data_IF_304477794770
#
_entry.id   IF_304477794770
#
_cell.length_a   1.000
_cell.length_b   1.000
_cell.length_c   1.000
_cell.angle_alpha   90.00
_cell.angle_beta   90.00
_cell.angle_gamma   90.00
#
_symmetry.space_group_name_H-M   'P 1'
#
loop_
_entity.id
_entity.type
_entity.pdbx_description
1 polymer ?
#
# COMPACT_ATOMS: atom_id res chain seq x y z
N UNK A 1 -20.80 -14.86 -16.71
CA UNK A 1 -20.09 -15.20 -15.45
C UNK A 1 -18.64 -13.86 -15.79
N UNK A 2 -18.25 -12.70 -15.22
CA UNK A 2 -17.35 -11.75 -15.78
C UNK A 2 -16.33 -12.35 -15.85
N UNK A 3 -15.59 -12.40 -17.48
CA UNK A 3 -14.63 -13.12 -18.37
C UNK A 3 -13.11 -12.86 -17.23
N UNK A 4 -13.06 -12.70 -16.27
CA UNK A 4 -12.06 -11.87 -15.62
C UNK A 4 -10.69 -12.92 -14.53
N UNK A 5 -9.79 -12.75 -14.66
CA UNK A 5 -8.90 -13.78 -13.85
C UNK A 5 -9.29 -13.40 -12.20
N UNK A 6 -9.70 -14.42 -11.10
CA UNK A 6 -9.70 -14.14 -10.29
C UNK A 6 -8.73 -13.65 -9.32
N UNK A 7 -7.68 -13.90 -9.43
CA UNK A 7 -6.41 -13.32 -8.85
C UNK A 7 -6.80 -11.22 -8.86
N UNK A 8 -7.07 -10.73 -9.90
CA UNK A 8 -7.95 -9.37 -10.18
C UNK A 8 -8.31 -8.95 -9.15
N UNK A 9 -9.60 -9.56 -9.45
CA UNK A 9 -11.11 -9.30 -9.00
C UNK A 9 -10.42 -9.47 -7.29
N UNK A 10 -9.77 -10.40 -6.87
CA UNK A 10 -9.14 -10.32 -5.17
C UNK A 10 -8.28 -8.79 -5.19
N UNK A 11 -7.48 -9.16 -6.26
CA UNK A 11 -6.68 -7.59 -5.67
C UNK A 11 -7.30 -6.73 -5.63
N UNK A 12 -8.36 -6.57 -6.42
CA UNK A 12 -9.05 -5.23 -6.54
C UNK A 12 -9.82 -5.13 -4.94
N UNK A 13 -10.98 -6.09 -5.14
CA UNK A 13 -11.65 -6.20 -3.64
C UNK A 13 -10.79 -5.63 -2.34
N UNK A 14 -9.94 -6.12 -2.37
CA UNK A 14 -9.23 -6.75 -1.37
C UNK A 14 -8.05 -5.11 -0.86
N UNK A 15 -7.11 -5.05 -2.08
CA UNK A 15 -6.80 -3.10 -2.07
C UNK A 15 -7.74 -2.19 -1.51
N UNK A 16 -9.02 -2.45 -1.68
CA UNK A 16 -10.22 -1.52 -1.12
C UNK A 16 -10.35 -1.53 0.20
N UNK A 17 -10.16 -3.05 0.64
CA UNK A 17 -10.83 -2.97 2.13
C UNK A 17 -9.02 -2.85 2.65
N UNK A 18 -8.63 -3.03 2.32
CA UNK A 18 -6.73 -2.96 3.49
C UNK A 18 -6.68 -1.43 2.90
N UNK A 19 -7.03 -0.56 1.98
CA UNK A 19 -7.10 1.14 2.02
C UNK A 19 -7.79 1.67 3.02
N UNK A 20 -8.93 0.86 3.01
CA UNK A 20 -10.22 1.66 4.19
C UNK A 20 -9.34 0.96 5.32
N UNK A 21 -9.35 0.25 5.92
CA UNK A 21 -8.56 -0.29 6.91
C UNK A 21 -7.05 0.68 7.33
N UNK A 22 -6.04 1.04 6.27
CA UNK A 22 -5.00 1.77 6.93
C UNK A 22 -5.73 3.72 7.16
N UNK A 23 -6.86 3.63 6.32
CA UNK A 23 -7.76 5.11 6.12
C UNK A 23 -8.29 5.29 7.29
N UNK A 24 -8.65 4.30 7.96
CA UNK A 24 -9.21 4.65 9.40
C UNK A 24 -8.63 4.51 10.53
N UNK A 25 -7.25 3.45 10.74
CA UNK A 25 -6.51 3.34 11.39
C UNK A 25 -5.58 5.03 11.98
N UNK A 26 -5.15 5.56 10.81
CA UNK A 26 -4.48 6.82 10.31
C UNK A 26 -5.80 7.89 11.23
N UNK A 27 -7.06 7.94 10.97
CA UNK A 27 -8.05 8.68 11.31
C UNK A 27 -8.56 9.02 12.67
N UNK A 28 -8.66 7.63 13.19
CA UNK A 28 -8.59 7.04 14.63
C UNK A 28 -7.44 7.82 15.30
N UNK A 29 -6.18 7.66 14.80
CA UNK A 29 -5.25 8.37 15.66
C UNK A 29 -5.03 9.53 15.65
N UNK A 30 -5.50 10.64 14.58
CA UNK A 30 -5.78 12.06 14.28
C UNK A 30 -7.22 12.37 15.48
N UNK A 31 -8.08 11.54 15.63
CA UNK A 31 -9.25 12.24 16.28
C UNK A 31 -9.16 12.05 17.62
N UNK A 32 -8.01 11.11 18.15
CA UNK A 32 -8.03 10.85 19.37
C UNK A 32 -6.90 12.34 20.24
N UNK A 33 -6.44 12.60 19.49
CA UNK A 33 -5.54 13.80 19.67
C UNK A 33 -5.79 14.96 20.20
N UNK A 34 -5.44 15.60 21.52
CA UNK A 34 -5.73 16.82 22.35
C UNK A 34 -4.16 18.01 21.56
N UNK A 35 -4.88 18.52 20.80
CA UNK A 35 -3.76 19.66 20.39
C UNK A 35 -3.35 20.41 21.58
N UNK A 36 -3.99 20.82 22.39
CA UNK A 36 -3.64 22.07 23.41
C UNK A 36 -2.61 21.07 24.33
N UNK A 37 -2.61 19.66 24.50
CA UNK A 37 -1.40 19.17 24.99
C UNK A 37 -0.29 19.06 23.80
N UNK A 38 -0.10 18.86 23.00
CA UNK A 38 0.92 18.59 22.04
C UNK A 38 1.32 20.50 21.75
N UNK A 39 0.48 21.23 21.93
CA UNK A 39 1.07 22.77 21.44
C UNK A 39 2.08 22.96 22.99
N UNK A 40 1.20 22.73 24.80
CA UNK A 40 2.07 23.05 25.44
C UNK A 40 3.44 21.98 25.72
N UNK A 41 3.42 21.22 24.98
CA UNK A 41 4.71 20.61 24.75
C UNK A 41 5.50 21.29 23.68
N UNK A 42 5.15 21.40 22.82
CA UNK A 42 5.97 22.30 21.44
C UNK A 42 6.55 23.82 22.59
N UNK A 43 5.41 24.18 23.15
CA UNK A 43 5.91 25.80 24.20
C UNK A 43 7.25 25.66 24.87
N UNK A 44 7.30 24.56 25.43
CA UNK A 44 8.23 24.07 26.28
C UNK A 44 9.61 23.40 25.20
N UNK A 45 10.03 23.24 23.93
CA UNK A 45 10.54 22.95 23.92
C UNK A 45 11.06 21.26 23.61
N UNK A 46 9.53 20.69 24.19
CA UNK A 46 10.11 18.93 24.31
C UNK A 46 9.51 18.08 23.45
N UNK A 47 9.81 17.83 22.22
CA UNK A 47 9.91 17.25 21.50
C UNK A 47 9.33 16.04 21.45
N UNK A 48 10.16 15.13 22.07
CA UNK A 48 10.58 14.19 22.82
C UNK A 48 8.94 13.51 23.32
N UNK A 49 8.83 14.49 24.10
CA UNK A 49 7.44 14.27 25.19
C UNK A 49 6.07 14.75 24.04
N UNK A 50 6.17 15.39 22.89
CA UNK A 50 5.04 15.64 21.88
C UNK A 50 5.10 14.55 21.17
N UNK A 51 6.38 13.92 20.60
CA UNK A 51 6.12 12.85 20.12
C UNK A 51 5.73 11.63 20.45
N UNK A 52 5.85 11.22 22.32
CA UNK A 52 5.12 10.30 23.09
C UNK A 52 3.29 10.70 23.46
N UNK A 53 3.36 11.82 23.07
CA UNK A 53 1.85 12.00 23.03
C UNK A 53 1.40 12.44 22.06
N UNK A 54 1.31 12.00 20.57
CA UNK A 54 0.75 11.67 19.62
C UNK A 54 1.04 10.12 19.77
N UNK A 55 1.73 9.14 20.15
CA UNK A 55 1.91 7.97 20.33
C UNK A 55 0.76 7.14 19.40
N UNK A 56 1.76 6.81 18.44
CA UNK A 56 1.32 5.65 17.45
C UNK A 56 1.55 4.25 18.12
N UNK A 57 0.83 3.20 18.58
CA UNK A 57 1.29 1.98 18.43
C UNK A 57 0.87 1.00 17.43
N UNK A 58 1.36 -0.34 17.30
CA UNK A 58 0.96 -0.77 16.40
C UNK A 58 -0.45 -1.80 16.46
N UNK A 59 -0.94 -1.42 17.62
CA UNK A 59 -2.37 -1.88 18.11
C UNK A 59 -3.21 -1.17 16.74
N UNK A 60 -2.54 0.19 16.89
CA UNK A 60 -3.69 1.30 15.92
C UNK A 60 -3.91 0.66 14.68
N UNK A 61 -3.34 -0.26 13.65
CA UNK A 61 -3.13 -0.52 12.46
C UNK A 61 -4.14 -2.35 12.55
N UNK A 62 -4.26 -3.21 14.20
CA UNK A 62 -5.00 -4.54 13.75
C UNK A 62 -6.38 -4.38 13.13
N UNK A 63 -6.57 -3.28 12.86
CA UNK A 63 -7.54 -3.79 11.37
C UNK A 63 -6.93 -3.85 10.13
N UNK A 64 -6.01 -3.45 9.88
CA UNK A 64 -4.86 -4.12 8.56
C UNK A 64 -4.52 -5.51 9.26
N UNK A 65 -4.16 -5.69 9.90
CA UNK A 65 -4.03 -7.43 10.12
C UNK A 65 -4.92 -8.35 10.30
N UNK A 66 -6.54 -7.85 10.59
CA UNK A 66 -7.17 -8.49 10.28
C UNK A 66 -8.12 -8.45 8.79
N UNK A 67 -7.70 -7.30 8.18
CA UNK A 67 -8.15 -7.52 6.95
C UNK A 67 -6.58 -8.20 5.78
N UNK A 68 -5.75 -8.23 6.19
CA UNK A 68 -4.42 -9.26 5.71
C UNK A 68 -5.26 -10.81 5.64
N UNK A 69 -5.32 -11.49 7.06
CA UNK A 69 -5.74 -12.51 7.42
C UNK A 69 -7.22 -13.15 6.33
N UNK A 70 -8.18 -12.49 6.22
CA UNK A 70 -9.29 -12.28 5.70
C UNK A 70 -9.02 -12.84 3.82
N UNK A 71 -7.75 -12.03 3.68
CA UNK A 71 -7.63 -11.93 2.02
C UNK A 71 -6.76 -12.87 1.93
N UNK A 72 -5.91 -13.40 2.93
CA UNK A 72 -5.16 -14.82 2.69
C UNK A 72 -5.97 -16.09 2.71
N UNK A 73 -7.11 -16.04 3.66
CA UNK A 73 -8.07 -17.38 3.26
C UNK A 73 -8.85 -17.11 2.57
N UNK A 74 -9.15 -16.41 1.71
CA UNK A 74 -10.09 -16.11 0.71
C UNK A 74 -9.24 -16.18 -0.66
N UNK A 75 -8.09 -15.84 -0.69
CA UNK A 75 -6.99 -15.96 -1.98
C UNK A 75 -7.30 -17.48 -2.00
N UNK A 76 -6.52 -18.06 -0.77
CA UNK A 76 -6.25 -19.90 -0.87
C UNK A 76 -7.66 -20.24 -0.98
N UNK A 77 -9.05 -20.01 -0.32
CA UNK A 77 -10.15 -20.87 -0.90
C UNK A 77 -10.10 -20.40 -2.32
N UNK A 78 -9.72 -19.44 -3.08
CA UNK A 78 -10.09 -19.40 -4.61
C UNK A 78 -8.88 -20.14 -5.13
N UNK A 79 -7.53 -20.33 -4.75
CA UNK A 79 -6.32 -20.90 -5.08
C UNK A 79 -6.91 -22.39 -5.16
N UNK A 80 -7.25 -23.29 -3.75
CA UNK A 80 -7.80 -24.27 -3.70
C UNK A 80 -9.21 -25.04 -4.83
N UNK A 81 -9.60 -23.87 -5.28
CA UNK A 81 -10.87 -24.53 -6.33
C UNK A 81 -10.39 -24.14 -7.38
N UNK A 82 -9.28 -23.15 -8.14
CA UNK A 82 -8.51 -23.33 -9.35
C UNK A 82 -7.66 -24.69 -9.32
N UNK A 83 -7.01 -25.57 -8.22
CA UNK A 83 -6.61 -26.52 -8.25
C UNK A 83 -6.98 -28.14 -8.23
N UNK A 84 -8.54 -27.90 -7.69
CA UNK A 84 -9.39 -28.43 -8.16
C UNK A 84 -9.92 -28.60 -9.57
N UNK A 85 -9.92 -27.48 -10.27
CA UNK A 85 -10.45 -27.79 -11.31
C UNK A 85 -9.92 -27.88 -12.29
N UNK A 86 -7.83 -28.08 -12.00
CA UNK A 86 -7.15 -27.79 -13.04
C UNK A 86 -6.66 -29.85 -12.78
N UNK A 87 -6.58 -30.28 -11.69
CA UNK A 87 -6.54 -31.11 -11.27
C UNK A 87 -7.46 -32.14 -10.18
N UNK A 88 -8.91 -32.61 -10.46
CA UNK A 88 -9.78 -33.61 -9.77
C UNK A 88 -9.11 -34.74 -9.32
N UNK A 89 -9.38 -34.81 -8.37
CA UNK A 89 -9.17 -36.02 -7.55
C UNK A 89 -10.32 -36.75 -7.52
N UNK A 90 -10.54 -38.08 -7.97
CA UNK A 90 -11.66 -38.96 -7.97
C UNK A 90 -11.55 -40.13 -6.60
N UNK A 91 -12.73 -40.08 -5.47
CA UNK A 91 -12.57 -41.65 -4.77
C UNK A 91 -12.54 -42.90 -5.66
N UNK A 92 -12.87 -44.35 -5.09
CA UNK A 92 -12.88 -45.02 -6.04
C UNK A 92 -14.38 -44.94 -6.62
N UNK A 93 -15.60 -44.70 -5.64
CA UNK A 93 -16.73 -44.80 -5.88
C UNK A 93 -17.22 -43.13 -7.15
N UNK A 94 -16.03 -42.37 -7.47
CA UNK A 94 -16.10 -41.49 -8.06
C UNK A 94 -16.10 -40.04 -7.81
N UNK A 95 -16.90 -39.82 -6.66
CA UNK A 95 -17.21 -38.58 -6.22
C UNK A 95 -15.63 -37.57 -6.27
N UNK A 96 -16.06 -36.42 -6.48
CA UNK A 96 -15.06 -35.84 -6.39
C UNK A 96 -14.09 -35.62 -4.58
N UNK A 97 -13.11 -35.74 -4.77
CA UNK A 97 -12.42 -34.82 -3.38
C UNK A 97 -12.07 -33.64 -3.01
N UNK A 98 -12.93 -33.34 -2.15
CA UNK A 98 -12.54 -31.72 -2.11
C UNK A 98 -11.46 -31.42 -1.39
N UNK A 99 -10.47 -30.54 -2.09
CA UNK A 99 -9.22 -29.52 -1.54
C UNK A 99 -9.83 -28.86 -0.85
N UNK A 100 -8.74 -27.94 0.30
CA UNK A 100 -9.30 -27.04 1.35
C UNK A 100 -7.61 -26.36 1.31
N UNK A 101 -7.51 -25.20 1.29
CA UNK A 101 -6.19 -24.17 1.94
C UNK A 101 -6.43 -24.19 3.59
N UNK A 102 -5.55 -24.66 3.72
CA UNK A 102 -5.34 -24.60 5.75
C UNK A 102 -4.76 -23.49 6.14
N UNK A 103 -5.49 -21.94 6.09
CA UNK A 103 -4.63 -21.23 6.45
C UNK A 103 -4.35 -21.15 7.83
N UNK A 104 -4.82 -21.99 8.63
CA UNK A 104 -3.77 -22.18 9.87
C UNK A 104 -2.42 -23.19 9.87
N UNK A 105 -2.25 -23.68 8.76
CA UNK A 105 -1.06 -24.19 8.58
C UNK A 105 -0.01 -23.40 9.13
N UNK A 106 1.45 -24.14 9.66
CA UNK A 106 1.99 -23.52 10.40
C UNK A 106 3.16 -22.49 9.36
N UNK A 107 3.20 -22.61 8.26
CA UNK A 107 3.96 -22.17 7.53
C UNK A 107 2.92 -20.70 6.71
N UNK A 108 1.52 -21.14 6.69
CA UNK A 108 1.21 -19.79 6.24
C UNK A 108 0.57 -19.00 7.81
N UNK A 109 0.76 -19.20 8.66
CA UNK A 109 0.31 -18.36 9.95
C UNK A 109 1.57 -17.73 10.51
N UNK A 110 3.06 -18.09 10.20
CA UNK A 110 4.04 -17.70 10.21
C UNK A 110 4.24 -16.57 9.58
N UNK A 111 4.19 -16.56 8.23
CA UNK A 111 4.36 -16.15 7.12
C UNK A 111 3.76 -14.94 7.62
N UNK A 112 1.98 -14.75 8.03
CA UNK A 112 0.84 -13.93 8.07
C UNK A 112 1.30 -13.21 9.09
N UNK A 113 1.68 -13.80 10.61
CA UNK A 113 2.27 -12.96 11.76
C UNK A 113 3.58 -12.20 11.07
N UNK A 114 4.30 -13.25 10.25
CA UNK A 114 5.83 -11.81 10.21
C UNK A 114 5.45 -10.63 9.06
N UNK A 115 4.44 -11.29 8.31
CA UNK A 115 4.18 -10.27 7.45
C UNK A 115 3.82 -8.77 7.64
N UNK A 116 2.19 -9.34 8.53
CA UNK A 116 1.93 -7.93 9.23
C UNK A 116 2.17 -7.31 10.35
N UNK A 117 3.22 -8.05 11.13
CA UNK A 117 3.95 -7.35 11.92
C UNK A 117 4.95 -6.27 11.68
N UNK A 118 5.63 -6.77 10.53
CA UNK A 118 6.50 -5.91 9.67
C UNK A 118 6.32 -4.91 8.89
N UNK A 119 5.10 -5.09 8.32
CA UNK A 119 4.50 -3.51 7.84
C UNK A 119 3.71 -2.81 8.36
N UNK A 120 3.37 -3.41 10.05
CA UNK A 120 2.70 -2.47 10.87
C UNK A 120 3.95 -1.56 11.18
N UNK A 121 4.99 -2.54 11.91
CA UNK A 121 6.23 -1.49 12.38
C UNK A 121 6.88 -0.76 11.78
N UNK A 122 6.78 -1.37 9.98
CA UNK A 122 7.40 -0.14 9.17
C UNK A 122 6.72 1.25 8.99
N UNK A 123 5.29 1.04 9.08
CA UNK A 123 4.24 2.41 9.12
C UNK A 123 4.42 3.14 10.21
N UNK A 124 4.44 2.46 11.83
CA UNK A 124 4.85 3.57 12.68
C UNK A 124 6.52 4.28 13.00
N UNK A 125 7.06 3.16 12.54
CA UNK A 125 8.86 3.51 12.28
C UNK A 125 9.06 4.71 11.37
N UNK A 126 8.21 4.98 10.22
CA UNK A 126 7.96 5.96 9.29
C UNK A 126 7.07 7.39 9.80
N UNK A 127 6.22 6.89 10.85
CA UNK A 127 5.30 8.11 11.52
C UNK A 127 6.17 8.66 12.28
N UNK A 128 6.88 7.70 13.64
CA UNK A 128 7.79 8.39 14.13
C UNK A 128 8.93 9.61 13.86
N UNK A 129 9.17 8.94 12.66
CA UNK A 129 10.50 9.59 11.60
C UNK A 129 10.45 11.38 11.22
N UNK A 130 8.95 10.81 10.45
CA UNK A 130 8.08 12.12 10.03
C UNK A 130 7.64 13.27 11.04
N UNK A 131 7.27 12.63 12.04
CA UNK A 131 6.45 13.37 13.32
C UNK A 131 7.32 14.14 13.74
N UNK A 132 8.78 13.48 14.13
CA UNK A 132 9.83 14.33 14.64
C UNK A 132 10.39 15.68 13.68
N UNK A 133 10.37 15.28 12.56
CA UNK A 133 10.99 16.18 11.69
C UNK A 133 10.16 17.47 11.65
N UNK A 134 8.72 17.17 11.48
CA UNK A 134 7.70 17.69 11.16
C UNK A 134 8.01 18.83 12.45
N UNK A 135 7.53 18.30 13.62
CA UNK A 135 7.85 18.97 14.78
C UNK A 135 9.24 20.30 14.58
N UNK A 136 10.55 19.36 14.43
CA UNK A 136 11.65 20.05 14.84
C UNK A 136 11.60 21.47 13.40
N UNK A 137 11.58 21.06 12.48
CA UNK A 137 11.04 21.93 11.24
C UNK A 137 9.96 22.95 11.98
N UNK A 138 9.22 22.74 12.34
CA UNK A 138 7.90 24.24 12.79
C UNK A 138 8.52 24.99 14.11
N UNK A 139 9.75 24.30 14.52
CA UNK A 139 10.40 24.86 15.94
C UNK A 139 11.73 26.20 14.75
N UNK A 140 12.06 25.30 14.45
CA UNK A 140 13.15 25.81 13.53
C UNK A 140 13.02 27.02 12.72
N UNK A 141 11.81 27.31 12.19
CA UNK A 141 11.48 27.92 11.60
C UNK A 141 10.81 29.01 12.05
N UNK A 142 10.45 28.98 14.05
CA UNK A 142 9.68 30.04 14.71
C UNK A 142 8.11 29.73 14.30
N UNK A 143 7.44 28.79 13.77
CA UNK A 143 5.90 28.68 13.78
C UNK A 143 5.95 28.91 15.23
N UNK A 144 4.58 29.25 15.25
CA UNK A 144 3.41 29.16 16.46
C UNK A 144 3.65 27.61 16.94
N UNK A 145 3.20 27.14 18.10
CA UNK A 145 3.32 26.19 18.57
C UNK A 145 1.51 25.35 18.16
N UNK A 146 0.83 26.33 18.32
CA UNK A 146 -0.19 25.56 18.19
C UNK A 146 -0.55 25.23 16.39
N UNK A 147 -0.30 26.29 15.28
CA UNK A 147 -0.01 26.04 14.27
C UNK A 147 0.61 24.43 14.29
N UNK A 148 2.12 24.22 14.81
CA UNK A 148 2.48 23.42 14.36
C UNK A 148 1.75 22.35 14.38
N UNK A 149 0.95 22.11 16.19
CA UNK A 149 0.46 21.09 16.39
C UNK A 149 -0.73 20.80 15.13
N UNK A 150 -1.10 21.82 14.83
CA UNK A 150 -2.78 21.64 14.05
C UNK A 150 -2.09 21.24 12.94
N UNK A 151 -1.26 21.45 11.85
CA UNK A 151 -0.43 21.02 10.61
C UNK A 151 -0.51 19.43 10.78
N UNK A 152 0.16 18.96 11.94
CA UNK A 152 0.33 17.61 12.30
C UNK A 152 -1.01 16.98 12.96
N UNK A 153 -1.46 17.47 13.49
CA UNK A 153 -3.16 16.44 13.93
C UNK A 153 -4.35 16.88 12.77
N UNK A 154 -3.80 18.38 12.52
CA UNK A 154 -5.36 18.54 11.38
C UNK A 154 -6.14 19.54 12.61
N UNK A 155 -7.43 19.69 11.65
CA UNK A 155 -8.52 20.83 12.10
C UNK A 155 -9.53 20.08 12.02
N UNK A 156 -10.74 20.31 13.47
CA UNK A 156 -12.26 19.69 13.20
C UNK A 156 -12.85 20.06 12.31
N UNK A 157 -12.92 19.60 11.23
CA UNK A 157 -14.39 19.78 10.14
C UNK A 157 -15.35 19.87 10.75
N UNK A 158 -15.87 21.08 10.85
CA UNK A 158 -17.50 20.96 10.99
C UNK A 158 -19.01 20.39 10.96
N UNK A 159 -18.52 19.95 9.84
CA UNK A 159 -19.61 19.42 8.89
C UNK A 159 -19.54 17.82 9.27
N UNK A 160 -18.15 17.24 9.38
CA UNK A 160 -17.85 15.76 9.57
C UNK A 160 -17.46 15.95 11.00
N UNK A 161 -17.18 16.31 12.05
CA UNK A 161 -17.00 16.34 13.35
C UNK A 161 -15.82 15.25 13.67
N UNK A 162 -14.68 15.64 12.21
CA UNK A 162 -13.13 15.10 11.98
C UNK A 162 -12.04 15.66 11.57
N UNK A 163 -10.84 15.42 11.76
CA UNK A 163 -10.13 15.78 11.86
C UNK A 163 -9.35 16.09 10.43
N UNK A 164 -8.89 16.97 9.76
CA UNK A 164 -8.58 17.16 8.53
C UNK A 164 -7.71 17.94 8.47
N UNK A 165 -7.00 17.47 7.24
CA UNK A 165 -5.42 18.28 6.40
C UNK A 165 -4.08 18.78 7.77
N UNK A 166 -4.36 17.50 8.29
CA UNK A 166 -3.16 16.92 8.88
C UNK A 166 -2.10 16.41 8.34
N UNK A 167 -0.87 15.88 8.97
CA UNK A 167 0.22 15.51 8.20
C UNK A 167 0.40 14.06 8.69
N UNK A 168 -0.32 13.26 10.16
CA UNK A 168 -0.21 11.87 10.56
C UNK A 168 -0.67 11.37 9.25
N UNK A 169 0.53 10.39 9.20
CA UNK A 169 -0.06 9.31 8.36
C UNK A 169 0.82 9.25 6.43
N UNK A 170 1.32 10.56 6.71
CA UNK A 170 1.89 10.88 5.48
C UNK A 170 3.76 10.42 5.70
N UNK A 171 4.50 10.16 4.67
CA UNK A 171 5.97 10.27 5.54
C UNK A 171 6.52 11.22 4.89
N UNK A 172 8.16 11.61 5.40
CA UNK A 172 8.52 12.57 5.38
C UNK A 172 8.66 13.02 4.57
N UNK A 173 9.00 12.00 3.00
CA UNK A 173 9.50 12.94 1.50
C UNK A 173 7.77 13.34 1.47
N UNK A 174 6.44 12.70 1.59
CA UNK A 174 5.31 13.32 1.18
C UNK A 174 4.91 14.22 2.28
N UNK A 175 5.21 14.54 3.67
CA UNK A 175 5.27 15.60 4.18
C UNK A 175 6.12 17.22 3.35
N UNK A 176 7.10 16.70 3.33
CA UNK A 176 7.91 17.58 2.58
C UNK A 176 7.89 18.08 0.91
N UNK A 177 6.72 17.24 0.34
CA UNK A 177 6.01 17.75 -1.06
C UNK A 177 4.69 18.97 -0.60
N UNK A 178 4.18 18.39 0.49
CA UNK A 178 3.17 19.32 0.99
C UNK A 178 4.14 20.76 0.97
N UNK A 179 5.00 20.79 2.15
CA UNK A 179 5.78 21.90 2.29
C UNK A 179 6.05 22.90 1.22
N UNK A 180 6.83 21.90 0.51
CA UNK A 180 6.98 23.15 -1.49
C UNK A 180 5.53 23.20 -1.79
N UNK A 181 4.50 22.88 -2.29
CA UNK A 181 3.72 22.97 -2.53
C UNK A 181 2.74 23.91 -2.04
N UNK A 182 2.86 24.02 -0.25
CA UNK A 182 2.08 25.55 0.30
C UNK A 182 3.68 26.52 -0.38
N UNK A 183 4.50 26.65 -0.25
CA UNK A 183 5.64 27.29 -0.71
C UNK A 183 5.28 27.63 -1.86
N UNK A 184 5.07 27.01 -3.11
CA UNK A 184 5.16 27.23 -4.43
C UNK A 184 3.53 27.88 -4.25
N UNK A 185 2.63 28.09 -3.62
CA UNK A 185 1.45 28.98 -3.89
C UNK A 185 1.39 30.09 -2.73
N UNK A 186 2.20 30.39 -1.90
CA UNK A 186 2.59 31.71 -1.59
C UNK A 186 3.41 32.17 -2.16
N UNK A 187 4.13 32.06 -2.86
CA UNK A 187 5.37 32.63 -3.63
C UNK A 187 3.99 33.73 -4.58
N UNK A 188 4.94 35.18 -4.49
CA UNK A 188 4.22 35.84 -5.74
C UNK A 188 5.08 35.77 -7.49
N UNK A 189 5.89 35.37 -7.52
CA UNK A 189 6.66 34.85 -8.76
C UNK A 189 6.01 33.55 -9.42
N UNK A 190 5.30 34.24 -10.88
CA UNK A 190 4.68 32.95 -11.92
C UNK A 190 5.52 31.79 -11.74
N UNK A 191 6.49 31.96 -11.82
CA UNK A 191 7.53 30.37 -12.34
C UNK A 191 7.42 29.77 -10.84
N UNK A 192 7.17 30.11 -10.09
CA UNK A 192 6.87 29.25 -8.95
C UNK A 192 5.44 28.54 -8.34
N UNK A 193 4.32 29.97 -8.87
CA UNK A 193 3.14 29.02 -9.39
C UNK A 193 3.32 27.70 -10.46
N UNK A 194 3.74 28.29 -11.70
CA UNK A 194 3.70 27.41 -12.36
C UNK A 194 4.23 25.74 -11.91
N UNK A 195 4.95 25.77 -10.81
CA UNK A 195 5.68 24.18 -10.50
C UNK A 195 4.34 23.98 -9.93
N UNK A 196 3.65 24.76 -9.03
CA UNK A 196 2.48 24.53 -8.40
C UNK A 196 1.33 23.84 -9.10
N UNK A 197 1.04 24.09 -10.26
CA UNK A 197 0.33 23.75 -11.24
C UNK A 197 0.99 22.18 -11.93
N UNK A 198 2.05 21.73 -12.01
CA UNK A 198 2.86 20.55 -12.62
C UNK A 198 2.44 19.82 -11.36
N UNK A 199 2.16 19.68 -9.99
CA UNK A 199 1.82 18.64 -8.95
C UNK A 199 0.90 18.08 -9.98
N UNK A 200 1.25 16.43 -9.50
CA UNK A 200 0.43 15.57 -10.02
C UNK A 200 -1.29 15.06 -8.99
N UNK A 201 -0.99 15.56 -7.61
CA UNK A 201 -2.02 15.16 -6.89
C UNK A 201 -2.46 16.84 -6.55
N UNK A 202 -2.26 17.93 -6.83
CA UNK A 202 -3.24 19.12 -6.77
C UNK A 202 -4.72 18.65 -7.02
N UNK A 203 -5.41 19.47 -6.25
CA UNK A 203 -6.84 19.56 -6.58
C UNK A 203 -7.08 20.38 -7.85
N UNK A 204 -7.07 20.35 -9.40
CA UNK A 204 -7.88 21.04 -10.42
C UNK A 204 -8.63 22.02 -10.63
N UNK A 205 -9.36 21.76 -9.50
CA UNK A 205 -10.74 22.69 -9.02
C UNK A 205 -10.32 24.07 -8.63
N UNK A 206 -9.13 24.23 -8.35
CA UNK A 206 -8.31 25.32 -8.54
C UNK A 206 -7.36 26.16 -9.08
N UNK A 207 -7.14 25.31 -10.04
CA UNK A 207 -6.38 25.64 -11.68
C UNK A 207 -6.40 26.69 -12.12
N UNK A 208 -7.78 27.49 -12.32
CA UNK A 208 -8.52 28.78 -12.30
C UNK A 208 -7.41 30.00 -11.33
N UNK A 209 -7.77 29.45 -10.09
CA UNK A 209 -6.72 30.80 -9.29
C UNK A 209 -5.66 31.18 -9.37
N UNK A 210 -5.01 29.76 -9.38
CA UNK A 210 -3.84 29.93 -9.71
C UNK A 210 -3.06 30.52 -11.44
N UNK A 211 -3.87 30.18 -12.10
CA UNK A 211 -3.36 30.72 -13.48
C UNK A 211 -3.99 32.37 -13.40
N UNK A 212 -5.22 32.61 -12.89
CA UNK A 212 -5.42 33.78 -12.49
C UNK A 212 -4.69 34.55 -11.90
N UNK A 213 -3.56 34.41 -10.64
CA UNK A 213 -2.88 34.94 -9.74
C UNK A 213 -1.17 35.00 -10.96
N UNK A 214 -1.32 33.88 -11.69
CA UNK A 214 0.01 34.29 -12.72
C UNK A 214 0.03 34.78 -13.75
N UNK A 215 -1.47 35.56 -13.99
CA UNK A 215 -1.82 36.56 -15.48
C UNK A 215 -2.07 38.14 -14.60
N UNK A 216 -2.40 38.07 -13.31
CA UNK A 216 -2.75 39.74 -12.96
C UNK A 216 -1.62 40.19 -11.89
N UNK A 217 -0.76 38.88 -11.44
CA UNK A 217 0.50 39.01 -10.51
C UNK A 217 -0.13 39.66 -9.56
N UNK A 218 -1.61 39.68 -8.55
CA UNK A 218 -2.29 39.12 -7.20
C UNK A 218 -2.06 37.87 -6.75
N UNK A 219 -1.61 38.04 -5.31
CA UNK A 219 -1.39 36.93 -4.61
C UNK A 219 -2.88 36.08 -4.58
N UNK A 220 -2.31 34.76 -4.76
CA UNK A 220 -4.03 33.78 -4.36
C UNK A 220 -3.81 34.04 -2.56
N UNK A 221 -5.55 33.97 -2.32
CA UNK A 221 -5.90 34.62 -1.57
C UNK A 221 -5.50 33.53 0.17
N UNK A 222 -5.05 33.64 1.52
CA UNK A 222 -4.37 32.34 1.82
C UNK A 222 -5.48 31.87 2.76
N UNK A 223 -6.82 31.96 2.28
CA UNK A 223 -7.86 30.68 2.85
C UNK A 223 -7.89 29.62 1.92
N UNK A 224 -8.03 30.17 0.41
CA UNK A 224 -7.77 29.50 -0.88
C UNK A 224 -6.60 28.77 -0.97
N UNK A 225 -5.34 28.67 -0.73
CA UNK A 225 -4.19 28.29 -0.28
C UNK A 225 -4.45 27.11 0.68
N UNK A 226 -5.14 27.83 1.55
CA UNK A 226 -5.44 26.86 2.90
C UNK A 226 -6.15 25.60 2.55
N UNK A 227 -7.19 25.94 1.49
CA UNK A 227 -8.14 25.03 0.99
C UNK A 227 -7.43 23.88 0.04
N UNK A 228 -6.19 24.47 -1.01
CA UNK A 228 -5.58 23.67 -1.76
C UNK A 228 -4.37 22.94 -1.32
N UNK A 229 -3.80 23.57 -0.28
CA UNK A 229 -3.05 22.39 0.63
C UNK A 229 -3.42 21.21 1.48
N UNK A 230 -4.81 21.49 1.74
CA UNK A 230 -5.18 20.82 2.79
C UNK A 230 -6.21 19.74 1.58
N UNK A 231 -6.72 19.61 0.11
CA UNK A 231 -6.93 18.83 -0.80
C UNK A 231 -5.56 18.46 -1.35
N UNK A 232 -4.33 18.50 -1.52
CA UNK A 232 -3.02 17.93 -1.49
C UNK A 232 -2.55 16.75 -0.65
N UNK A 233 -2.63 17.43 0.75
CA UNK A 233 -3.02 16.66 1.66
C UNK A 233 -3.76 15.59 2.03
N UNK A 234 -5.00 15.33 1.78
CA UNK A 234 -6.27 14.28 1.64
C UNK A 234 -5.30 14.01 0.56
N UNK A 235 -5.13 13.79 -0.95
CA UNK A 235 -4.91 12.66 -1.83
C UNK A 235 -3.11 12.64 -1.98
N UNK A 236 -2.37 13.19 -1.22
CA UNK A 236 -1.31 12.47 -0.59
C UNK A 236 -1.32 11.64 0.35
N UNK A 237 -2.39 11.37 1.52
CA UNK A 237 -2.83 10.25 2.45
C UNK A 237 -3.36 9.16 1.20
N UNK A 238 -4.07 9.49 0.59
CA UNK A 238 -5.05 8.30 -0.35
C UNK A 238 -4.34 7.98 -1.18
N UNK A 239 -3.64 8.67 -1.86
CA UNK A 239 -2.17 8.05 -2.70
C UNK A 239 -0.76 6.74 -2.27
N UNK A 240 -0.78 7.15 -0.31
CA UNK A 240 -0.10 6.36 0.18
C UNK A 240 -0.88 5.20 0.81
N UNK A 241 -2.36 5.53 0.76
CA UNK A 241 -3.19 4.60 1.14
C UNK A 241 -3.28 2.96 0.07
N UNK A 242 -3.48 3.51 -0.93
CA UNK A 242 -3.66 3.03 -2.53
C UNK A 242 -2.14 2.19 -2.63
N UNK A 243 -1.37 2.79 -2.75
CA UNK A 243 -0.26 2.46 -2.62
C UNK A 243 0.79 1.13 -2.11
N UNK A 244 -0.05 1.45 -0.24
CA UNK A 244 0.68 0.72 0.48
C UNK A 244 -0.63 -0.94 -0.02
N UNK A 245 -2.04 -0.72 0.11
CA UNK A 245 -3.15 -1.63 0.53
C UNK A 245 -2.66 -2.13 -1.14
N UNK A 246 -2.30 -1.84 -2.27
CA UNK A 246 -2.36 -2.66 -3.51
C UNK A 246 -0.80 -3.67 -3.49
N UNK A 247 0.34 -2.75 -2.96
CA UNK A 247 1.53 -3.64 -2.34
C UNK A 247 1.57 -5.00 -1.69
N UNK A 248 0.51 -4.70 -0.45
CA UNK A 248 0.66 -5.78 0.59
C UNK A 248 -0.65 -6.88 -0.08
N UNK A 249 -1.37 -6.66 -0.98
CA UNK A 249 -2.49 -7.18 -1.33
C UNK A 249 -2.03 -8.35 -2.12
N UNK A 250 -1.34 -7.84 -3.46
CA UNK A 250 -0.66 -8.26 -4.21
C UNK A 250 0.79 -9.39 -3.94
N UNK A 251 1.55 -9.01 -2.81
CA UNK A 251 2.14 -9.63 -2.01
C UNK A 251 1.38 -10.97 -1.41
N UNK A 252 0.84 -10.48 -0.56
CA UNK A 252 -0.82 -11.75 0.25
C UNK A 252 -1.06 -12.38 -0.58
N UNK A 253 -1.59 -11.91 -1.84
CA UNK A 253 -1.89 -12.77 -2.85
C UNK A 253 -0.68 -13.93 -3.29
N UNK A 254 0.07 -13.67 -3.90
CA UNK A 254 1.29 -14.23 -4.31
C UNK A 254 1.92 -15.10 -3.53
N UNK A 255 2.12 -15.11 -2.03
CA UNK A 255 2.05 -16.11 -1.30
C UNK A 255 1.19 -16.84 -0.80
N UNK A 256 0.20 -16.43 -0.76
CA UNK A 256 -0.97 -17.11 -0.54
C UNK A 256 -1.19 -18.21 -1.44
N UNK A 257 -0.98 -18.09 -3.18
CA UNK A 257 -0.68 -18.64 -4.10
C UNK A 257 0.09 -19.91 -4.38
N UNK A 258 1.73 -19.36 -3.26
CA UNK A 258 2.32 -20.08 -3.24
C UNK A 258 2.06 -21.13 -1.98
N UNK A 259 1.67 -20.57 -1.02
CA UNK A 259 1.44 -21.86 -0.12
C UNK A 259 0.30 -22.41 -0.10
N UNK A 260 -0.84 -22.31 -0.96
CA UNK A 260 -1.66 -23.06 -1.47
C UNK A 260 -1.38 -24.59 -2.63
N UNK A 261 -0.25 -23.91 -3.49
CA UNK A 261 0.05 -25.19 -4.09
C UNK A 261 1.73 -26.39 -3.46
N UNK A 262 2.13 -25.57 -2.53
CA UNK A 262 2.89 -26.19 -1.65
C UNK A 262 1.85 -27.07 -0.53
N UNK A 263 0.83 -26.85 0.05
CA UNK A 263 0.08 -27.78 0.48
C UNK A 263 -1.02 -28.84 -0.61
N UNK A 264 -1.00 -28.32 -1.62
CA UNK A 264 -1.75 -29.09 -2.37
C UNK A 264 -0.21 -30.12 -3.25
N UNK A 265 0.36 -30.12 -3.07
CA UNK A 265 1.55 -30.90 -3.01
C UNK A 265 1.78 -32.03 -2.14
N UNK A 266 1.99 -31.65 -0.78
CA UNK A 266 2.09 -32.09 0.23
C UNK A 266 1.35 -33.17 0.33
N UNK A 267 -0.27 -33.04 0.27
CA UNK A 267 -1.21 -33.52 -0.02
C UNK A 267 -1.77 -34.45 -0.84
N UNK A 268 -0.39 -34.19 -1.81
CA UNK A 268 -0.11 -35.53 -2.86
C UNK A 268 -1.37 -35.13 -4.25
N UNK A 269 -1.78 -33.82 -4.05
CA UNK A 269 -2.90 -33.77 -4.93
C UNK A 269 -2.07 -33.61 -6.54
N UNK A 270 -1.10 -33.15 -6.55
CA UNK A 270 -0.31 -32.66 -7.92
C UNK A 270 1.10 -32.92 -7.15
N UNK A 271 2.05 -32.95 -7.94
CA UNK A 271 3.89 -32.87 -7.79
C UNK A 271 4.23 -32.16 -8.78
N UNK A 272 5.35 -31.56 -7.97
CA UNK A 272 5.66 -30.10 -8.25
C UNK A 272 6.34 -30.33 -9.79
N UNK A 273 6.02 -31.29 -10.34
CA UNK A 273 6.93 -31.35 -12.04
C UNK A 273 5.72 -31.57 -13.06
N UNK A 274 4.34 -31.53 -12.10
CA UNK A 274 3.13 -31.38 -13.06
C UNK A 274 2.87 -29.82 -13.14
N UNK A 275 3.16 -29.03 -12.35
CA UNK A 275 3.25 -27.63 -12.05
C UNK A 275 4.06 -26.51 -12.76
N UNK A 276 3.84 -25.96 -13.81
CA UNK A 276 4.40 -24.69 -14.70
C UNK A 276 3.88 -23.29 -14.03
N UNK A 277 5.51 -22.67 -13.59
CA UNK A 277 4.69 -21.38 -13.10
C UNK A 277 4.91 -20.15 -14.47
N UNK A 278 4.45 -19.32 -14.33
CA UNK A 278 4.21 -18.07 -15.50
C UNK A 278 4.36 -16.76 -14.43
N UNK A 279 5.59 -16.26 -15.10
CA UNK A 279 5.21 -14.41 -14.17
C UNK A 279 4.96 -13.64 -15.22
N UNK A 280 4.14 -12.84 -14.71
CA UNK A 280 2.93 -11.94 -15.28
C UNK A 280 3.50 -10.71 -14.87
N UNK A 281 3.48 -10.01 -15.97
CA UNK A 281 3.47 -8.16 -15.68
C UNK A 281 2.53 -7.84 -15.64
N UNK A 282 2.43 -6.42 -15.21
CA UNK A 282 0.91 -5.33 -15.10
C UNK A 282 0.87 -4.91 -16.85
N UNK A 283 1.70 -5.27 -17.89
CA UNK A 283 2.06 -4.87 -18.68
C UNK A 283 1.56 -3.31 -19.15
N UNK A 284 1.90 -2.20 -18.28
CA UNK A 284 1.74 -0.82 -18.53
C UNK A 284 2.74 -0.19 -18.86
N UNK A 285 3.21 1.25 -18.80
CA UNK A 285 3.91 2.39 -18.83
C UNK A 285 4.64 2.45 -17.59
N UNK A 286 4.30 1.86 -16.38
CA UNK A 286 4.64 1.90 -14.98
C UNK A 286 5.52 0.23 -14.16
N UNK A 287 5.40 -0.71 -15.53
CA UNK A 287 6.25 -1.37 -15.31
C UNK A 287 7.54 -1.45 -15.20
N UNK A 288 8.15 -2.33 -14.57
CA UNK A 288 10.10 -1.53 -14.49
C UNK A 288 10.26 -2.28 -15.70
N UNK A 289 11.34 -1.58 -16.57
CA UNK A 289 11.63 -2.49 -17.92
C UNK A 289 12.52 -4.04 -17.52
N UNK A 290 13.10 -3.84 -16.36
CA UNK A 290 13.98 -5.22 -16.18
C UNK A 290 12.72 -6.70 -15.92
N UNK A 291 11.91 -6.03 -15.12
CA UNK A 291 10.61 -7.08 -14.78
C UNK A 291 9.65 -7.08 -16.03
N UNK A 292 9.45 -6.13 -17.22
CA UNK A 292 8.84 -6.78 -18.31
C UNK A 292 9.60 -7.87 -19.05
N UNK A 293 11.11 -7.60 -18.75
CA UNK A 293 12.15 -8.63 -19.09
C UNK A 293 11.51 -10.04 -19.01
N UNK A 294 11.51 -9.99 -17.70
CA UNK A 294 11.18 -11.25 -16.72
C UNK A 294 10.11 -12.09 -17.42
N UNK A 295 8.83 -11.72 -18.10
CA UNK A 295 8.11 -12.23 -18.34
C UNK A 295 8.09 -12.95 -20.00
N UNK A 296 9.14 -12.48 -20.58
CA UNK A 296 9.53 -12.27 -21.83
C UNK A 296 10.25 -13.42 -22.29
N UNK A 297 11.08 -13.24 -20.81
CA UNK A 297 12.44 -14.47 -20.68
C UNK A 297 12.12 -16.07 -20.40
N UNK A 298 10.81 -15.97 -19.88
CA UNK A 298 10.31 -16.96 -19.70
C UNK A 298 8.65 -16.94 -20.31
N UNK A 299 8.38 -16.86 -21.70
CA UNK A 299 7.15 -16.57 -21.75
C UNK A 299 6.63 -18.69 -21.97
N UNK A 300 7.75 -19.46 -22.14
CA UNK A 300 7.06 -21.08 -22.25
C UNK A 300 6.80 -21.53 -20.84
N UNK A 301 6.75 -20.64 -19.85
CA UNK A 301 6.89 -21.13 -18.09
C UNK A 301 8.11 -21.67 -17.48
N UNK A 302 8.26 -21.92 -16.15
CA UNK A 302 9.16 -22.32 -15.54
C UNK A 302 8.45 -23.62 -15.01
N UNK A 303 9.84 -24.64 -14.42
CA UNK A 303 9.10 -25.69 -13.61
C UNK A 303 9.00 -25.08 -12.20
N UNK A 304 8.01 -25.13 -11.57
CA UNK A 304 7.79 -25.19 -10.16
C UNK A 304 8.82 -25.15 -9.00
N UNK A 305 9.75 -25.70 -9.29
CA UNK A 305 11.02 -25.83 -8.02
C UNK A 305 12.78 -24.97 -8.96
N UNK A 306 12.45 -24.41 -9.90
CA UNK A 306 13.58 -23.16 -10.85
C UNK A 306 12.84 -22.06 -10.55
N UNK A 307 13.85 -21.05 -10.22
CA UNK A 307 14.10 -19.82 -10.25
C UNK A 307 13.83 -19.17 -11.92
N UNK A 308 12.70 -18.11 -11.76
CA UNK A 308 12.71 -17.67 -12.58
C UNK A 308 14.40 -16.87 -13.92
N UNK A 309 14.40 -16.93 -15.07
CA UNK A 309 14.81 -16.35 -15.88
C UNK A 309 14.86 -14.81 -15.80
N UNK A 310 16.32 -14.03 -15.56
CA UNK A 310 16.03 -12.68 -14.99
C UNK A 310 16.90 -12.31 -15.93
N UNK A 311 17.04 -10.58 -16.21
CA UNK A 311 17.98 -9.72 -17.01
C UNK A 311 18.93 -9.83 -16.26
N UNK A 312 20.21 -9.74 -17.29
CA UNK A 312 21.92 -9.06 -16.41
C UNK A 312 21.58 -8.22 -15.18
N UNK A 313 21.97 -8.34 -13.72
CA UNK A 313 21.97 -7.41 -12.40
C UNK A 313 20.56 -7.62 -11.74
N UNK A 314 19.92 -8.46 -11.97
CA UNK A 314 18.82 -8.80 -11.28
C UNK A 314 19.28 -10.04 -10.67
N UNK A 315 18.65 -10.01 -9.00
CA UNK A 315 18.42 -11.71 -8.81
C UNK A 315 17.74 -12.49 -8.90
N UNK A 316 17.54 -13.80 -9.50
CA UNK A 316 16.67 -14.56 -9.77
C UNK A 316 16.08 -14.62 -8.62
N UNK A 317 14.60 -15.00 -8.40
CA UNK A 317 13.60 -15.40 -7.52
C UNK A 317 12.80 -16.90 -8.03
N UNK A 318 12.68 -17.75 -7.51
CA UNK A 318 11.39 -18.44 -7.20
C UNK A 318 10.14 -18.19 -7.32
N UNK A 319 9.43 -17.21 -6.79
CA UNK A 319 8.24 -17.02 -7.00
C UNK A 319 7.85 -15.12 -7.43
N UNK A 320 6.38 -15.01 -8.06
CA UNK A 320 6.17 -13.40 -7.92
C UNK A 320 5.09 -13.54 -7.47
N UNK A 321 5.06 -12.04 -6.21
CA UNK A 321 5.51 -10.83 -6.94
C UNK A 321 6.43 -11.11 -6.36
N UNK A 322 7.93 -10.19 -7.25
CA UNK A 322 8.94 -9.99 -6.66
C UNK A 322 9.16 -8.54 -5.47
N UNK A 323 10.09 -8.61 -4.27
CA UNK A 323 10.05 -8.07 -3.23
C UNK A 323 10.72 -6.63 -3.70
N UNK A 324 9.60 -6.00 -4.60
CA UNK A 324 9.90 -4.69 -4.49
C UNK A 324 9.02 -3.93 -4.31
N UNK A 325 9.06 -2.62 -3.83
CA UNK A 325 8.03 -1.28 -3.41
C UNK A 325 7.25 -1.26 -5.15
N UNK A 326 5.99 -0.66 -4.98
CA UNK A 326 5.58 -1.03 -5.81
C UNK A 326 5.50 -2.31 -7.13
N UNK A 327 5.63 -2.76 -7.03
CA UNK A 327 5.62 -4.50 -7.86
C UNK A 327 4.33 -4.80 -7.71
N UNK A 328 3.60 -4.73 -9.26
CA UNK A 328 2.50 -5.38 -9.41
C UNK A 328 2.47 -6.06 -10.19
N UNK A 329 3.48 -7.15 -10.71
CA UNK A 329 3.79 -8.51 -11.25
C UNK A 329 3.00 -9.51 -10.55
N UNK A 330 2.77 -10.63 -10.97
CA UNK A 330 2.12 -11.89 -10.01
C UNK A 330 2.35 -12.98 -10.93
N UNK A 331 2.02 -14.24 -10.23
CA UNK A 331 2.34 -15.31 -11.22
C UNK A 331 0.99 -15.99 -11.35
N UNK A 332 1.07 -16.77 -12.57
CA UNK A 332 0.15 -18.18 -12.96
C UNK A 332 0.61 -19.14 -12.87
N UNK A 333 -0.09 -20.15 -12.20
CA UNK A 333 0.87 -21.82 -11.94
C UNK A 333 -0.80 -21.94 -13.26
N UNK A 334 -0.13 -23.42 -13.79
CA UNK A 334 -0.68 -24.14 -14.49
C UNK A 334 -0.11 -25.85 -14.40
N UNK A 335 -1.39 -26.72 -14.33
CA UNK A 335 -0.82 -28.12 -13.96
C UNK A 335 -1.35 -28.67 -15.42
N UNK A 336 -0.17 -29.46 -15.59
CA UNK A 336 -0.06 -30.50 -16.44
C UNK A 336 -0.29 -32.18 -15.74
N UNK A 337 -1.67 -32.25 -15.66
CA UNK A 337 -2.27 -33.50 -15.40
C UNK A 337 -1.06 -34.96 -15.66
N UNK A 338 -0.91 -34.88 -17.06
CA UNK A 338 -0.23 -36.47 -17.93
C UNK A 338 0.87 -36.33 -17.34
N UNK A 339 1.46 -35.21 -16.75
CA UNK A 339 3.17 -35.65 -16.16
C UNK A 339 3.40 -36.05 -15.20
N UNK A 340 4.17 -37.05 -14.81
CA UNK A 340 4.51 -38.28 -13.70
C UNK A 340 2.96 -39.56 -13.88
N UNK A 341 2.49 -39.69 -14.93
CA UNK A 341 1.66 -40.96 -14.94
C UNK A 341 2.89 -41.77 -15.25
N UNK A 342 3.46 -42.34 -14.83
CA UNK A 342 4.33 -43.91 -15.38
C UNK A 342 3.56 -44.83 -14.63
#
# INVERSE_FOLDING_TARGET
MSNKDPFDDLTAHWSNELRKAFLTAVQEVRDRQKVSVITGLIERGDIDAALRAVGMDPQDYRLMDRVLAQLMNAGGDSFALEIERQAPVRSPEGAIVRFFFDGRNPNAELWLRTRSSDLIRQIVDDQQVMIREHLRSGLEAGQNPRTTALSLVGKINPATRRREGGVIGLTSGQEAWQRRYAAELASDDPAELQKALKRGLRDKRFDASVKKAIKSGEPIPAATRSKMVTAYRNRSLKYRADVIARTETIRALGQTQTLAYEQAILDGRVTADQLTKYPMSARDERVRHRHRAVEKLNEGGVPWNQAYQVPPGMAPQMHAPYDEPMCRCREKVRINRFLGLT
#
